data_IF_074854502374
#
_entry.id   IF_074854502374
#
_cell.length_a   1.000
_cell.length_b   1.000
_cell.length_c   1.000
_cell.angle_alpha   90.00
_cell.angle_beta   90.00
_cell.angle_gamma   90.00
#
_symmetry.space_group_name_H-M   'P 1'
#
loop_
_entity.id
_entity.type
_entity.pdbx_description
1 polymer ?
#
# COMPACT_ATOMS: atom_id res chain seq x y z
N UNK A 1 8.31 -10.99 0.06
CA UNK A 1 8.07 -11.97 -1.24
C UNK A 1 6.84 -11.14 -1.71
N UNK A 2 6.77 -11.33 -3.08
CA UNK A 2 5.78 -10.69 -3.96
C UNK A 2 5.38 -11.79 -5.33
N UNK A 3 4.65 -12.47 -5.08
CA UNK A 3 4.45 -13.32 -6.30
C UNK A 3 3.19 -13.63 -7.45
N UNK A 4 3.73 -12.99 -8.51
CA UNK A 4 2.81 -12.92 -9.21
C UNK A 4 2.32 -14.15 -10.28
N UNK A 5 1.37 -15.01 -10.88
CA UNK A 5 1.68 -16.33 -11.49
C UNK A 5 0.31 -16.36 -12.66
N UNK A 6 0.75 -15.77 -13.79
CA UNK A 6 -0.33 -16.07 -15.17
C UNK A 6 -1.25 -14.72 -14.74
N UNK A 7 -1.03 -13.98 -13.85
CA UNK A 7 -2.06 -12.83 -13.84
C UNK A 7 -2.36 -11.99 -14.89
N UNK A 8 -3.98 -12.02 -15.03
CA UNK A 8 -4.48 -10.79 -16.40
C UNK A 8 -5.64 -10.26 -15.27
N UNK A 9 -5.67 -8.89 -15.76
CA UNK A 9 -6.82 -7.71 -15.26
C UNK A 9 -7.40 -7.25 -16.67
N UNK A 10 -8.89 -7.24 -16.26
CA UNK A 10 -9.66 -6.92 -17.20
C UNK A 10 -10.61 -5.96 -16.59
N UNK A 11 -10.60 -4.50 -16.54
CA UNK A 11 -11.36 -3.47 -16.13
C UNK A 11 -11.93 -3.08 -17.07
N UNK A 12 -13.68 -3.06 -16.76
CA UNK A 12 -14.62 -2.54 -17.79
C UNK A 12 -14.68 -3.06 -19.61
N UNK A 13 -14.02 -4.91 -19.33
CA UNK A 13 -14.26 -5.79 -20.70
C UNK A 13 -12.76 -4.64 -21.39
N UNK A 14 -12.00 -3.93 -20.88
CA UNK A 14 -11.10 -3.27 -21.55
C UNK A 14 -9.36 -4.33 -20.69
N UNK A 15 -8.73 -4.91 -21.16
CA UNK A 15 -7.55 -5.70 -20.97
C UNK A 15 -6.69 -5.24 -20.61
N UNK A 16 -6.42 -4.90 -18.96
CA UNK A 16 -5.14 -3.82 -18.70
C UNK A 16 -3.45 -4.64 -18.57
N UNK A 17 -3.81 -5.83 -17.94
CA UNK A 17 -2.86 -6.36 -17.55
C UNK A 17 -3.03 -7.94 -18.26
N UNK A 18 -2.11 -8.41 -18.67
CA UNK A 18 -1.74 -9.62 -19.94
C UNK A 18 -0.53 -10.52 -19.02
N UNK A 19 -0.78 -11.55 -18.58
CA UNK A 19 0.14 -13.07 -18.88
C UNK A 19 1.18 -12.34 -17.61
N UNK A 20 1.06 -11.71 -16.40
CA UNK A 20 2.01 -11.40 -16.21
C UNK A 20 2.62 -12.33 -14.82
N UNK A 21 3.53 -12.71 -15.23
CA UNK A 21 4.67 -13.21 -14.41
C UNK A 21 5.82 -12.86 -13.44
N UNK A 22 5.53 -12.79 -12.10
CA UNK A 22 6.86 -11.99 -11.61
C UNK A 22 6.98 -12.58 -9.95
N UNK A 23 8.34 -12.78 -9.63
CA UNK A 23 8.83 -13.42 -8.14
C UNK A 23 9.41 -12.03 -7.73
N UNK A 24 9.36 -11.39 -7.05
CA UNK A 24 10.04 -10.19 -6.38
C UNK A 24 10.32 -10.77 -4.84
N UNK A 25 11.73 -11.00 -4.55
CA UNK A 25 12.16 -11.22 -3.00
C UNK A 25 11.91 -9.91 -2.11
N UNK A 26 12.43 -10.64 -1.15
CA UNK A 26 12.05 -9.57 0.12
C UNK A 26 14.09 -8.57 -0.28
N UNK A 27 13.79 -7.31 0.55
CA UNK A 27 14.95 -6.63 -0.27
C UNK A 27 14.72 -6.15 -1.59
N UNK A 28 14.25 -6.32 -2.70
CA UNK A 28 14.47 -6.44 -3.90
C UNK A 28 13.75 -4.86 -3.97
N UNK A 29 14.34 -3.73 -4.41
CA UNK A 29 14.13 -2.76 -4.98
C UNK A 29 13.54 -2.99 -6.87
N UNK A 30 12.08 -2.91 -6.48
CA UNK A 30 11.63 -3.12 -8.14
C UNK A 30 11.46 -1.43 -8.34
N UNK A 31 11.79 -0.54 -9.85
CA UNK A 31 11.25 -0.01 -10.76
C UNK A 31 10.13 -0.49 -11.58
N UNK A 32 8.51 0.30 -11.60
CA UNK A 32 7.83 0.01 -12.38
C UNK A 32 7.74 1.11 -13.95
N UNK A 33 8.24 1.06 -14.94
CA UNK A 33 8.19 1.81 -15.73
C UNK A 33 7.30 1.70 -17.29
N UNK A 34 7.19 2.35 -17.72
CA UNK A 34 6.18 2.59 -19.33
C UNK A 34 5.31 3.64 -19.01
N UNK A 35 4.43 3.71 -20.57
CA UNK A 35 3.39 4.75 -20.83
C UNK A 35 2.95 5.42 -20.17
N UNK A 36 2.43 6.24 -20.00
CA UNK A 36 0.28 6.83 -19.46
C UNK A 36 -0.65 5.93 -20.06
N UNK A 37 -1.25 5.51 -18.29
CA UNK A 37 -1.93 3.89 -18.84
C UNK A 37 -2.05 2.95 -19.90
N UNK A 38 -0.38 2.36 -19.22
CA UNK A 38 0.06 1.03 -19.30
C UNK A 38 0.23 -0.04 -18.65
N UNK A 39 -0.81 0.49 -17.25
CA UNK A 39 -1.11 -0.39 -16.48
C UNK A 39 -0.11 -0.61 -14.88
N UNK A 40 0.38 0.84 -14.90
CA UNK A 40 1.54 0.78 -13.51
C UNK A 40 0.64 0.69 -12.39
N UNK A 41 -0.30 1.67 -12.47
CA UNK A 41 -1.26 1.86 -11.23
C UNK A 41 -1.95 0.51 -10.77
N UNK A 42 -2.47 0.20 -12.03
CA UNK A 42 -3.64 -1.22 -11.70
C UNK A 42 -2.60 -2.44 -11.32
N UNK A 43 -1.29 -2.17 -11.49
CA UNK A 43 -0.11 -3.67 -11.05
C UNK A 43 -0.25 -3.41 -9.71
N UNK A 44 0.70 -1.95 -8.72
CA UNK A 44 -0.27 -1.20 -7.36
C UNK A 44 -0.90 -1.75 -6.88
N UNK A 45 -2.12 -1.46 -7.25
CA UNK A 45 -3.45 -1.60 -6.73
C UNK A 45 -3.99 -3.29 -6.84
N UNK A 46 -3.25 -4.23 -7.40
CA UNK A 46 -3.35 -5.34 -7.22
C UNK A 46 -2.64 -5.98 -6.13
N UNK A 47 -1.09 -5.54 -6.39
CA UNK A 47 -0.27 -5.83 -5.06
C UNK A 47 -0.89 -5.23 -3.77
N UNK A 48 -1.26 -4.61 -3.59
CA UNK A 48 -1.85 -4.02 -2.14
C UNK A 48 -3.33 -4.19 -1.99
N UNK A 49 -4.03 -4.96 -2.81
CA UNK A 49 -5.09 -5.45 -2.63
C UNK A 49 -6.51 -4.32 -2.79
N UNK A 50 -6.09 -3.43 -3.76
CA UNK A 50 -7.41 -2.55 -4.10
C UNK A 50 -8.36 -3.50 -5.07
N UNK A 51 -7.47 -3.87 -5.66
CA UNK A 51 -8.18 -4.91 -6.59
C UNK A 51 -7.58 -6.33 -6.11
N UNK A 52 -9.05 -7.39 -6.09
CA UNK A 52 -9.91 -7.31 -6.99
C UNK A 52 -11.24 -6.33 -5.34
N UNK A 53 -11.08 -6.32 -4.36
CA UNK A 53 -11.72 -5.40 -3.21
C UNK A 53 -12.36 -4.54 -3.38
N UNK A 54 -11.88 -3.08 -3.88
CA UNK A 54 -12.48 -1.50 -4.13
C UNK A 54 -13.17 -1.27 -5.64
N UNK A 55 -12.17 -2.41 -6.16
CA UNK A 55 -12.61 -2.49 -7.95
C UNK A 55 -13.84 -2.99 -8.63
N UNK A 56 -14.99 -3.14 -8.28
CA UNK A 56 -16.16 -3.90 -8.67
C UNK A 56 -16.20 -4.57 -10.03
N UNK A 57 -15.77 -3.50 -10.72
CA UNK A 57 -15.77 -4.12 -12.52
C UNK A 57 -14.44 -4.67 -12.89
N UNK A 58 -13.06 -5.15 -12.05
CA UNK A 58 -12.18 -5.89 -12.55
C UNK A 58 -12.39 -7.32 -11.73
N UNK A 59 -12.20 -7.75 -13.09
CA UNK A 59 -11.99 -9.24 -13.48
C UNK A 59 -10.57 -9.44 -12.89
N UNK A 60 -10.41 -10.32 -12.47
CA UNK A 60 -8.85 -10.93 -11.67
C UNK A 60 -8.82 -11.89 -12.22
N UNK A 61 -7.48 -13.18 -13.00
CA UNK A 61 -7.34 -14.24 -13.41
C UNK A 61 -6.05 -14.42 -12.63
N UNK A 62 -5.41 -15.80 -12.47
CA UNK A 62 -4.06 -15.76 -11.95
C UNK A 62 -4.03 -15.82 -10.71
N UNK A 63 -3.04 -16.06 -10.05
CA UNK A 63 -2.54 -15.92 -8.72
C UNK A 63 -1.74 -14.51 -7.90
N UNK A 64 -2.04 -14.00 -6.85
CA UNK A 64 -1.20 -12.88 -6.14
C UNK A 64 -0.88 -12.96 -4.76
N UNK A 65 0.13 -13.25 -4.81
CA UNK A 65 0.64 -13.50 -3.39
C UNK A 65 1.39 -12.38 -2.69
N UNK A 66 0.97 -11.84 -1.96
CA UNK A 66 2.30 -11.22 -1.02
C UNK A 66 2.43 -11.48 0.50
N UNK A 67 3.74 -11.43 0.60
CA UNK A 67 4.25 -12.30 1.78
C UNK A 67 3.86 -13.48 2.69
N UNK A 68 3.18 -14.59 1.48
CA UNK A 68 2.53 -15.59 1.53
C UNK A 68 1.18 -15.53 1.87
N UNK A 69 0.35 -14.45 2.07
CA UNK A 69 -0.76 -14.47 1.42
C UNK A 69 -1.85 -14.16 0.22
N UNK A 70 -2.62 -14.64 0.19
CA UNK A 70 -3.37 -14.58 -0.90
C UNK A 70 -4.54 -13.31 -1.16
N UNK A 71 -4.15 -12.58 -2.03
CA UNK A 71 -4.68 -10.88 -2.41
C UNK A 71 -6.15 -11.26 -2.43
N UNK A 72 -6.37 -12.37 -2.88
CA UNK A 72 -7.98 -12.36 -3.54
C UNK A 72 -8.79 -13.01 -2.54
N UNK A 73 -8.02 -13.58 -1.27
CA UNK A 73 -8.73 -14.11 -0.37
C UNK A 73 -8.39 -13.44 0.74
N UNK A 74 -7.76 -12.24 1.04
CA UNK A 74 -7.05 -11.64 2.34
C UNK A 74 -7.96 -10.19 2.37
N UNK A 75 -8.43 -10.44 3.98
CA UNK A 75 -9.14 -9.35 4.14
C UNK A 75 -8.51 -8.11 4.29
N UNK A 76 -8.90 -6.95 3.79
CA UNK A 76 -8.05 -5.53 4.00
C UNK A 76 -7.63 -4.91 4.65
N UNK A 77 -7.56 -5.19 6.12
CA UNK A 77 -7.24 -5.16 7.00
C UNK A 77 -5.72 -5.65 7.39
N UNK A 78 -5.80 -7.09 6.99
CA UNK A 78 -4.50 -7.88 6.96
C UNK A 78 -3.95 -7.51 5.95
N UNK A 79 -4.10 -7.40 4.54
CA UNK A 79 -3.24 -6.86 3.72
C UNK A 79 -2.71 -5.22 4.65
N UNK A 80 -3.34 -4.56 4.94
CA UNK A 80 -2.93 -3.01 5.48
C UNK A 80 -1.59 -3.23 6.67
N UNK A 81 -1.55 -4.57 6.92
CA UNK A 81 -0.53 -5.17 7.80
C UNK A 81 1.24 -5.08 7.35
N UNK A 82 0.31 -5.77 5.97
CA UNK A 82 2.14 -6.22 5.18
C UNK A 82 2.52 -5.44 4.19
N UNK A 83 0.95 -4.31 3.72
CA UNK A 83 1.87 -3.66 2.46
C UNK A 83 1.38 -1.52 2.93
N UNK A 84 2.51 -1.51 3.04
CA UNK A 84 1.85 0.24 3.13
C UNK A 84 2.22 0.37 1.61
N UNK A 85 1.26 1.71 1.22
CA UNK A 85 1.03 1.59 0.12
C UNK A 85 0.83 4.07 -0.02
N UNK A 86 1.67 4.52 -1.00
CA UNK A 86 1.60 5.45 -0.75
C UNK A 86 1.43 6.29 -2.66
N UNK A 87 0.18 6.93 -2.26
CA UNK A 87 -0.75 7.22 -3.28
C UNK A 87 0.03 8.60 -4.02
N UNK A 88 0.14 8.60 -5.42
CA UNK A 88 0.56 9.68 -6.20
C UNK A 88 -0.12 11.13 -5.70
N UNK A 89 -1.50 10.92 -4.74
CA UNK A 89 -1.42 12.71 -3.95
C UNK A 89 -1.30 12.07 -2.49
N UNK A 90 -0.29 12.28 -1.67
CA UNK A 90 -0.34 11.73 -0.24
C UNK A 90 -1.36 12.85 0.31
N UNK A 91 -1.60 13.97 0.17
CA UNK A 91 -2.30 14.68 1.20
C UNK A 91 -3.74 14.62 1.22
N UNK A 92 -4.35 13.53 -0.15
CA UNK A 92 -5.96 12.95 0.25
C UNK A 92 -5.97 11.85 1.28
N UNK A 93 -4.59 11.42 1.27
CA UNK A 93 -4.53 9.76 2.65
C UNK A 93 -4.90 10.47 4.21
N UNK A 94 -4.36 11.83 4.19
CA UNK A 94 -4.17 12.22 5.50
C UNK A 94 -5.59 12.04 6.22
N UNK A 95 -5.68 11.72 7.13
CA UNK A 95 -7.14 11.36 8.50
C UNK A 95 -6.55 12.84 9.72
N UNK A 96 -5.44 13.25 10.24
CA UNK A 96 -5.62 13.93 11.03
C UNK A 96 -4.37 14.84 10.68
N UNK A 97 -5.00 16.52 11.20
CA UNK A 97 -3.80 17.46 10.56
C UNK A 97 -2.31 17.44 11.51
N UNK A 98 -2.00 16.53 12.51
CA UNK A 98 -0.62 16.97 13.61
C UNK A 98 -0.31 15.59 12.91
N UNK A 99 1.17 15.57 12.17
CA UNK A 99 2.18 14.73 12.11
C UNK A 99 1.83 13.16 12.46
N UNK A 100 2.74 13.70 14.38
CA UNK A 100 2.62 12.33 15.26
C UNK A 100 1.44 11.68 15.39
N UNK A 101 0.03 12.64 15.26
CA UNK A 101 -1.34 11.81 15.16
C UNK A 101 -0.94 11.01 13.90
N UNK A 102 -1.48 11.28 12.72
CA UNK A 102 -0.75 10.48 12.02
C UNK A 102 -0.29 9.45 11.47
N UNK A 103 1.06 9.40 12.02
CA UNK A 103 1.92 8.40 12.29
C UNK A 103 1.19 7.07 13.27
N UNK A 104 0.33 7.69 14.34
CA UNK A 104 -0.01 7.10 15.12
C UNK A 104 -1.35 6.00 14.85
N UNK A 105 -2.38 7.11 13.75
CA UNK A 105 -3.32 6.68 13.28
C UNK A 105 -3.44 4.83 12.72
N UNK A 106 -2.54 4.61 12.06
CA UNK A 106 -2.27 3.29 11.89
C UNK A 106 -2.41 2.14 12.73
N UNK A 107 -1.76 2.46 14.12
CA UNK A 107 -1.36 1.86 15.06
C UNK A 107 -2.85 1.64 16.77
N UNK A 108 -3.41 3.32 16.09
CA UNK A 108 -4.47 2.96 16.97
C UNK A 108 -5.67 2.16 16.12
N UNK A 109 -6.03 1.78 14.90
CA UNK A 109 -6.63 1.48 14.56
C UNK A 109 -6.76 -0.13 14.33
N UNK A 110 -5.21 -0.60 14.65
CA UNK A 110 -5.20 -2.07 15.31
C UNK A 110 -5.10 -2.47 16.24
N UNK A 111 -5.56 -1.20 16.99
CA UNK A 111 -5.61 -1.82 18.64
C UNK A 111 -4.64 -1.66 19.58
N UNK A 112 -3.38 -1.25 19.54
CA UNK A 112 -2.17 -0.85 19.53
C UNK A 112 -2.00 -0.26 21.22
N UNK A 113 -1.72 -0.42 22.33
CA UNK A 113 -1.53 0.04 23.51
C UNK A 113 -1.24 1.27 23.20
N UNK A 114 -1.53 2.61 24.22
CA UNK A 114 -0.69 3.88 23.90
C UNK A 114 0.48 4.29 24.03
N UNK A 115 0.85 3.05 25.53
CA UNK A 115 2.63 2.99 25.07
C UNK A 115 3.57 2.55 24.43
N UNK A 116 2.82 1.58 23.74
CA UNK A 116 3.56 0.94 22.22
C UNK A 116 3.23 1.85 21.38
N UNK A 117 2.23 2.57 21.05
CA UNK A 117 1.98 3.50 20.02
C UNK A 117 3.19 4.97 20.01
N UNK A 118 3.40 5.47 20.83
CA UNK A 118 4.37 6.45 21.43
C UNK A 118 5.36 6.10 21.51
N UNK A 119 5.84 4.79 21.68
CA UNK A 119 7.12 4.31 21.24
C UNK A 119 7.38 4.25 19.34
N UNK A 120 6.30 3.80 19.42
CA UNK A 120 6.74 3.18 17.78
C UNK A 120 6.97 4.46 17.00
N UNK A 121 5.76 5.66 17.21
CA UNK A 121 6.14 6.97 16.76
C UNK A 121 7.53 7.65 17.12
N UNK A 122 7.90 7.65 18.40
CA UNK A 122 9.22 8.30 18.52
C UNK A 122 9.96 7.31 17.54
N UNK A 123 10.75 6.20 17.66
CA UNK A 123 11.35 5.46 16.80
C UNK A 123 11.40 5.45 15.37
N UNK A 124 10.20 5.89 14.66
CA UNK A 124 9.90 6.04 13.22
C UNK A 124 10.17 7.63 13.09
N UNK A 125 10.24 8.29 13.82
CA UNK A 125 10.73 9.95 13.66
C UNK A 125 12.05 10.09 13.54
N UNK A 126 12.87 9.11 15.32
CA UNK A 126 14.21 9.16 14.37
C UNK A 126 15.27 8.90 13.54
N UNK A 127 14.20 7.17 13.13
CA UNK A 127 14.58 6.40 12.19
C UNK A 127 14.58 7.46 10.77
N UNK A 128 13.72 8.24 10.30
CA UNK A 128 13.64 8.84 9.40
C UNK A 128 14.02 10.43 9.21
N UNK A 129 14.69 10.52 10.53
CA UNK A 129 15.85 11.95 11.32
C UNK A 129 14.68 13.43 10.72
N UNK A 130 13.38 12.91 10.93
CA UNK A 130 12.27 13.80 11.45
C UNK A 130 11.77 14.67 12.20
N UNK A 131 12.30 14.87 13.03
CA UNK A 131 12.33 15.37 14.87
C UNK A 131 12.02 16.78 14.24
N UNK A 132 12.08 17.38 13.53
CA UNK A 132 11.67 18.64 13.46
C UNK A 132 10.42 18.67 12.65
N UNK A 133 9.78 18.14 12.20
CA UNK A 133 8.42 17.61 11.29
C UNK A 133 7.61 17.34 12.54
N UNK A 134 7.83 16.39 13.45
CA UNK A 134 7.16 15.85 14.69
C UNK A 134 6.30 16.90 15.19
N UNK A 135 4.74 16.78 15.50
CA UNK A 135 3.10 17.14 15.55
C UNK A 135 3.37 19.00 14.58
N UNK A 136 3.63 19.03 13.86
CA UNK A 136 3.44 19.75 12.44
C UNK A 136 2.06 19.54 12.28
N UNK A 137 1.19 21.06 11.22
CA UNK A 137 0.26 20.58 10.69
C UNK A 137 0.68 19.58 9.28
N UNK A 138 0.14 18.26 8.73
CA UNK A 138 0.60 18.11 7.59
C UNK A 138 0.37 18.92 6.17
N UNK A 139 -0.95 19.48 6.40
CA UNK A 139 -1.57 20.07 5.07
C UNK A 139 -0.75 21.75 4.98
N UNK A 140 0.31 21.80 5.74
CA UNK A 140 1.14 22.90 5.75
C UNK A 140 2.52 22.68 5.61
N UNK A 141 2.65 21.48 5.44
CA UNK A 141 4.06 20.94 4.93
C UNK A 141 4.24 21.27 3.58
N UNK A 142 5.04 21.54 2.85
CA UNK A 142 5.46 21.40 0.82
C UNK A 142 6.13 20.35 0.58
#
# INVERSE_FOLDING_TARGET
MIKLENVNVHIQGQNILSDINRNIKDGEFVLICGDSGCGKTTMTKLINGLIPHFVKDAEVSGNVMVSGKDVASTEMYEMAEIVGSVFQNPKTQFFHTNSSAEMAFGLENRGDDPETIRKRVAETVRELDIENLADRNVFAMS
#
